data_IF_006950347226
#
_entry.id   IF_006950347226
#
_cell.length_a   1.000
_cell.length_b   1.000
_cell.length_c   1.000
_cell.angle_alpha   90.00
_cell.angle_beta   90.00
_cell.angle_gamma   90.00
#
_symmetry.space_group_name_H-M   'P 1'
#
loop_
_entity.id
_entity.type
_entity.pdbx_description
1 polymer ?
#
# COMPACT_ATOMS: atom_id res chain seq x y z
N UNK A 1 -36.12 18.29 7.52
CA UNK A 1 -35.71 16.86 7.92
C UNK A 1 -34.00 17.08 7.95
N UNK A 2 -33.38 18.50 8.43
CA UNK A 2 -31.79 18.29 8.67
C UNK A 2 -31.30 17.54 9.65
N UNK A 3 -32.13 16.97 10.66
CA UNK A 3 -31.46 16.05 11.84
C UNK A 3 -31.96 14.68 11.44
N UNK A 4 -32.74 14.50 10.52
CA UNK A 4 -32.90 12.92 10.25
C UNK A 4 -31.92 11.76 10.80
N UNK A 5 -31.40 10.69 11.40
CA UNK A 5 -30.73 9.31 11.33
C UNK A 5 -30.96 8.14 10.86
N UNK A 6 -32.21 7.73 11.06
CA UNK A 6 -33.06 6.72 10.38
C UNK A 6 -34.02 7.12 9.60
N UNK A 7 -34.09 6.29 8.73
CA UNK A 7 -36.16 6.04 7.63
C UNK A 7 -35.91 5.03 7.22
N UNK A 8 -37.15 4.21 7.83
CA UNK A 8 -37.93 3.25 7.33
C UNK A 8 -39.17 3.23 6.19
N UNK A 9 -38.40 3.07 5.24
CA UNK A 9 -39.78 3.05 4.06
C UNK A 9 -40.18 1.57 3.55
N UNK A 10 -39.99 0.32 4.61
CA UNK A 10 -39.77 -0.82 4.26
C UNK A 10 -41.40 -1.54 3.83
N UNK A 11 -41.49 -2.21 3.14
CA UNK A 11 -43.11 -3.12 2.77
C UNK A 11 -44.05 -1.66 2.21
N UNK A 12 -43.60 -0.73 1.06
CA UNK A 12 -44.51 -0.04 0.62
C UNK A 12 -44.08 0.09 -0.28
N UNK A 13 -45.32 0.48 -1.48
CA UNK A 13 -45.28 0.03 -2.54
C UNK A 13 -44.31 1.45 -3.39
N UNK A 14 -42.64 1.70 -2.80
CA UNK A 14 -42.10 2.94 -3.60
C UNK A 14 -41.67 2.31 -4.47
N UNK A 15 -41.75 3.05 -5.81
CA UNK A 15 -40.61 2.88 -6.76
C UNK A 15 -39.85 3.25 -7.08
N UNK A 16 -39.64 4.60 -6.85
CA UNK A 16 -38.52 5.38 -6.65
C UNK A 16 -37.75 5.97 -5.54
N UNK A 17 -36.85 6.73 -4.72
CA UNK A 17 -36.16 7.04 -3.70
C UNK A 17 -35.76 8.57 -4.34
N UNK A 18 -37.03 9.53 -3.69
CA UNK A 18 -36.94 10.92 -4.24
C UNK A 18 -35.22 11.03 -4.10
N UNK A 19 -34.96 12.29 -4.71
CA UNK A 19 -33.83 13.06 -4.82
C UNK A 19 -33.33 13.95 -4.09
N UNK A 20 -34.15 14.66 -2.97
CA UNK A 20 -34.27 15.40 -2.41
C UNK A 20 -33.91 14.47 -0.80
N UNK A 21 -33.74 13.22 -0.60
CA UNK A 21 -33.11 12.47 0.49
C UNK A 21 -31.77 12.81 0.89
N UNK A 22 -31.39 13.16 -0.64
CA UNK A 22 -29.65 13.60 -0.58
C UNK A 22 -29.35 14.64 0.37
N UNK A 23 -30.26 15.37 0.55
CA UNK A 23 -30.08 16.72 1.87
C UNK A 23 -29.97 16.37 3.00
N UNK A 24 -30.37 14.95 3.73
CA UNK A 24 -30.79 14.63 4.69
C UNK A 24 -29.43 13.99 5.01
N UNK A 25 -28.27 14.61 5.15
CA UNK A 25 -26.60 14.76 5.61
C UNK A 25 -26.44 13.74 6.73
N UNK A 26 -27.62 14.19 7.69
CA UNK A 26 -27.15 12.68 9.17
C UNK A 26 -27.57 11.60 9.20
N UNK A 27 -28.45 11.27 7.70
CA UNK A 27 -28.91 10.00 7.68
C UNK A 27 -28.10 8.86 7.58
N UNK A 28 -28.06 7.81 8.34
CA UNK A 28 -27.27 6.50 9.36
C UNK A 28 -27.99 5.38 8.35
N UNK A 29 -29.06 5.15 8.32
CA UNK A 29 -30.42 4.06 7.99
C UNK A 29 -31.05 4.31 7.23
N UNK A 30 -31.41 3.52 5.97
CA UNK A 30 -32.13 3.83 4.99
C UNK A 30 -32.74 2.35 4.77
N UNK A 31 -34.04 1.93 5.54
CA UNK A 31 -34.52 0.95 5.16
C UNK A 31 -35.62 0.80 3.94
N UNK A 32 -35.06 -0.11 2.98
CA UNK A 32 -36.18 0.32 1.40
C UNK A 32 -36.47 -1.36 1.32
N UNK A 33 -36.05 -2.42 2.40
CA UNK A 33 -36.83 -3.61 2.24
C UNK A 33 -38.61 -3.80 1.58
N UNK A 34 -38.58 -4.66 0.66
CA UNK A 34 -39.57 -5.27 0.12
C UNK A 34 -40.68 -3.53 -0.62
N UNK A 35 -39.65 -3.32 -1.39
CA UNK A 35 -40.38 -1.91 -2.17
C UNK A 35 -40.16 -2.30 -3.46
N UNK A 36 -40.64 -1.54 -4.66
CA UNK A 36 -40.41 -1.63 -5.91
C UNK A 36 -39.02 -1.06 -6.80
N UNK A 37 -38.17 -0.53 -5.54
CA UNK A 37 -36.94 0.07 -6.41
C UNK A 37 -36.39 -0.25 -6.92
N UNK A 38 -36.04 -0.16 -8.04
CA UNK A 38 -35.10 -0.67 -9.33
C UNK A 38 -34.10 0.24 -9.37
N UNK A 39 -33.90 1.34 -9.14
CA UNK A 39 -32.43 1.90 -8.95
C UNK A 39 -32.50 3.21 -8.26
N UNK A 40 -31.42 3.34 -7.42
CA UNK A 40 -31.27 4.09 -6.53
C UNK A 40 -30.57 5.54 -7.24
N UNK A 41 -31.05 6.61 -6.79
CA UNK A 41 -30.52 8.53 -7.79
C UNK A 41 -28.66 8.22 -6.81
N UNK A 42 -28.16 8.88 -8.12
CA UNK A 42 -26.56 9.18 -7.78
C UNK A 42 -26.52 9.98 -6.72
N UNK A 43 -27.55 10.84 -6.29
CA UNK A 43 -27.61 12.09 -5.38
C UNK A 43 -27.17 11.10 -3.79
N UNK A 44 -27.97 10.04 -3.65
CA UNK A 44 -27.38 9.31 -2.51
C UNK A 44 -25.76 9.32 -2.00
N UNK A 45 -25.40 9.41 -3.02
CA UNK A 45 -23.46 9.63 -2.70
C UNK A 45 -23.36 11.12 -2.10
N UNK A 46 -24.04 11.57 -1.44
CA UNK A 46 -24.21 12.94 -1.07
C UNK A 46 -24.63 12.29 0.80
N UNK A 47 -25.27 11.24 0.95
CA UNK A 47 -24.92 10.97 2.21
C UNK A 47 -24.22 10.51 2.96
N UNK A 48 -23.02 10.92 3.12
CA UNK A 48 -21.53 10.45 4.07
C UNK A 48 -22.00 10.35 5.10
N UNK A 49 -22.51 10.30 5.88
CA UNK A 49 -22.87 9.54 7.09
C UNK A 49 -23.40 8.27 7.20
N UNK A 50 -24.11 7.55 5.72
CA UNK A 50 -24.91 6.39 5.46
C UNK A 50 -24.28 5.58 5.85
N UNK A 51 -24.51 4.53 6.89
CA UNK A 51 -24.11 3.14 7.44
C UNK A 51 -24.81 1.88 6.93
N UNK A 52 -26.25 2.27 6.73
CA UNK A 52 -27.22 1.02 6.69
C UNK A 52 -27.88 1.28 5.21
N UNK A 53 -27.77 0.54 4.36
CA UNK A 53 -28.83 0.62 3.61
C UNK A 53 -29.62 -0.72 3.27
N UNK A 54 -30.99 -0.79 3.44
CA UNK A 54 -31.10 -2.61 2.95
C UNK A 54 -32.37 -2.01 1.78
N UNK A 55 -32.07 -2.84 0.75
CA UNK A 55 -32.67 -2.95 -0.14
C UNK A 55 -33.04 -4.81 -0.46
N UNK A 56 -33.58 -5.49 0.20
CA UNK A 56 -33.55 -6.95 0.71
C UNK A 56 -35.22 -6.61 -0.46
N UNK A 57 -35.08 -8.38 -0.73
CA UNK A 57 -36.80 -8.34 -1.85
C UNK A 57 -37.17 -6.78 -2.42
N UNK A 58 -36.25 -6.42 -3.26
CA UNK A 58 -36.52 -5.04 -4.28
C UNK A 58 -35.96 -6.04 -5.56
N UNK A 59 -36.82 -5.32 -6.32
CA UNK A 59 -36.64 -6.00 -7.91
C UNK A 59 -35.43 -5.88 -8.82
N UNK A 60 -34.83 -4.80 -8.34
CA UNK A 60 -33.35 -3.57 -8.39
C UNK A 60 -32.59 -4.54 -9.86
N UNK A 61 -32.56 -3.26 -10.66
CA UNK A 61 -31.12 -3.62 -11.74
C UNK A 61 -30.36 -4.61 -11.70
N UNK A 62 -29.88 -5.25 -12.57
CA UNK A 62 -29.05 -5.97 -12.44
C UNK A 62 -27.46 -5.28 -11.89
N UNK A 63 -27.15 -4.30 -12.45
CA UNK A 63 -25.91 -3.43 -11.76
C UNK A 63 -25.71 -2.59 -10.82
N UNK A 64 -27.28 -2.99 -9.93
CA UNK A 64 -27.68 -2.40 -8.62
C UNK A 64 -27.32 -3.59 -7.42
N UNK A 65 -28.05 -4.54 -8.03
CA UNK A 65 -28.21 -6.05 -7.49
C UNK A 65 -26.44 -6.34 -7.11
N UNK A 66 -25.28 -6.35 -8.12
CA UNK A 66 -24.22 -7.01 -8.43
C UNK A 66 -23.45 -5.89 -7.11
N UNK A 67 -23.66 -4.97 -6.97
CA UNK A 67 -23.06 -3.90 -5.95
C UNK A 67 -24.12 -4.22 -4.65
N UNK A 68 -24.72 -4.15 -4.46
CA UNK A 68 -25.74 -4.48 -3.18
C UNK A 68 -25.35 -5.88 -2.82
N UNK A 69 -25.12 -7.27 -3.33
CA UNK A 69 -24.78 -8.38 -3.28
C UNK A 69 -23.14 -8.73 -2.28
N UNK A 70 -22.49 -7.36 -3.43
CA UNK A 70 -20.88 -6.99 -2.55
C UNK A 70 -20.62 -6.73 -1.59
N UNK A 71 -22.09 -6.22 -0.88
CA UNK A 71 -21.84 -6.31 0.82
C UNK A 71 -21.30 -5.26 1.96
N UNK A 72 -20.92 -4.23 1.12
CA UNK A 72 -20.59 -3.25 1.77
C UNK A 72 -21.08 -2.17 1.38
N UNK A 73 -21.67 -1.28 2.36
CA UNK A 73 -21.81 0.71 2.09
C UNK A 73 -20.60 1.48 0.85
N UNK A 74 -19.55 1.21 1.47
CA UNK A 74 -18.21 1.74 0.61
C UNK A 74 -18.41 1.71 -0.52
N UNK A 75 -18.85 0.27 -0.96
CA UNK A 75 -19.24 -0.28 -2.47
C UNK A 75 -20.21 0.43 -3.08
N UNK A 76 -21.21 0.25 -2.33
CA UNK A 76 -22.38 1.11 -3.02
C UNK A 76 -22.01 2.78 -3.40
N UNK A 77 -21.78 3.37 -1.71
CA UNK A 77 -21.44 4.61 -2.11
C UNK A 77 -20.39 5.38 -3.13
N UNK A 78 -19.58 4.08 -3.10
CA UNK A 78 -18.52 4.34 -4.31
C UNK A 78 -19.01 3.97 -5.69
N UNK A 79 -19.60 3.42 -5.89
CA UNK A 79 -20.52 3.25 -7.47
C UNK A 79 -21.64 4.50 -7.38
N UNK A 80 -22.68 4.63 -6.60
CA UNK A 80 -23.06 5.93 -6.49
C UNK A 80 -22.31 7.46 -6.90
N UNK A 81 -21.21 7.37 -6.27
CA UNK A 81 -20.50 8.50 -6.29
C UNK A 81 -19.87 8.33 -7.65
N UNK A 82 -19.41 7.97 -7.99
CA UNK A 82 -19.00 7.37 -9.70
C UNK A 82 -20.08 7.82 -10.39
N UNK A 83 -20.99 7.60 -10.68
CA UNK A 83 -22.14 7.92 -11.49
C UNK A 83 -22.53 9.76 -11.10
N UNK A 84 -22.57 10.13 -9.92
CA UNK A 84 -22.46 11.42 -9.89
C UNK A 84 -21.35 12.26 -10.81
N UNK A 85 -20.42 12.09 -10.25
CA UNK A 85 -19.05 12.75 -10.37
C UNK A 85 -19.20 12.57 -12.00
N UNK A 86 -19.29 11.71 -12.72
CA UNK A 86 -19.80 10.81 -14.47
C UNK A 86 -20.75 11.99 -14.60
N UNK A 87 -21.80 12.88 -13.91
CA UNK A 87 -22.18 13.55 -14.44
C UNK A 87 -22.32 15.05 -14.42
N UNK A 88 -21.45 15.12 -13.26
CA UNK A 88 -20.98 16.55 -13.16
C UNK A 88 -19.92 16.74 -14.01
N UNK A 89 -19.03 15.90 -14.67
CA UNK A 89 -17.94 16.55 -15.23
C UNK A 89 -18.42 16.62 -16.62
N UNK A 90 -19.20 15.69 -17.07
CA UNK A 90 -19.66 15.72 -18.43
C UNK A 90 -20.43 16.92 -18.54
N UNK A 91 -21.14 17.89 -17.54
CA UNK A 91 -21.95 18.83 -18.05
C UNK A 91 -20.92 19.87 -17.51
N UNK A 92 -19.62 19.95 -17.13
CA UNK A 92 -18.41 20.79 -17.07
C UNK A 92 -17.74 20.89 -18.33
N UNK A 93 -17.77 19.61 -18.81
CA UNK A 93 -16.81 19.68 -19.89
C UNK A 93 -18.15 20.34 -21.14
N UNK A 94 -19.16 20.11 -21.14
CA UNK A 94 -20.26 20.53 -21.96
C UNK A 94 -20.16 21.90 -21.75
N UNK A 95 -20.11 22.47 -20.27
CA UNK A 95 -20.26 24.03 -20.22
C UNK A 95 -18.99 24.72 -20.95
N UNK A 96 -17.84 23.72 -20.96
CA UNK A 96 -16.23 24.33 -21.34
C UNK A 96 -16.24 24.53 -22.94
N UNK A 97 -17.01 23.72 -23.73
CA UNK A 97 -16.85 23.60 -24.94
C UNK A 97 -17.52 24.33 -25.74
N UNK A 98 -19.08 24.39 -25.13
CA UNK A 98 -19.79 25.51 -25.62
C UNK A 98 -19.76 26.99 -25.11
N UNK A 99 -19.15 27.57 -24.38
CA UNK A 99 -18.44 28.96 -23.81
C UNK A 99 -17.22 29.20 -24.34
N UNK A 100 -15.96 28.26 -24.03
CA UNK A 100 -14.58 28.20 -24.43
C UNK A 100 -14.10 28.18 -25.52
N UNK A 101 -14.50 26.88 -25.88
CA UNK A 101 -13.60 25.67 -27.33
C UNK A 101 -14.54 26.14 -29.03
N UNK A 102 -15.97 26.46 -28.65
CA UNK A 102 -16.74 26.28 -29.93
C UNK A 102 -18.02 27.06 -29.42
N UNK A 103 -17.92 28.30 -29.22
CA UNK A 103 -18.68 29.01 -29.00
C UNK A 103 -20.25 29.31 -29.93
N UNK A 104 -19.39 29.57 -31.28
CA UNK A 104 -20.19 29.68 -32.44
C UNK A 104 -21.01 27.97 -32.82
N UNK A 105 -20.94 27.15 -32.14
CA UNK A 105 -21.41 25.44 -32.43
C UNK A 105 -22.63 25.57 -31.81
N UNK A 106 -23.90 24.88 -32.71
CA UNK A 106 -25.59 24.46 -32.17
C UNK A 106 -24.81 23.74 -30.51
N UNK A 107 -25.54 24.08 -29.48
CA UNK A 107 -25.29 23.49 -28.44
C UNK A 107 -25.80 21.67 -28.68
N UNK A 108 -27.07 21.36 -29.22
CA UNK A 108 -27.53 20.09 -30.22
C UNK A 108 -26.43 19.27 -29.96
N UNK A 109 -25.23 20.01 -31.37
CA UNK A 109 -24.52 19.17 -31.99
C UNK A 109 -23.18 18.83 -30.94
N UNK A 110 -23.22 19.75 -30.31
CA UNK A 110 -22.09 20.02 -29.29
C UNK A 110 -22.62 18.81 -28.42
N UNK A 111 -23.01 18.61 -27.92
CA UNK A 111 -24.33 17.43 -26.80
C UNK A 111 -23.93 16.22 -27.53
N UNK A 112 -24.25 15.98 -28.81
CA UNK A 112 -23.95 14.50 -29.48
C UNK A 112 -22.70 14.15 -29.30
N UNK A 113 -22.40 15.15 -29.57
CA UNK A 113 -20.53 14.70 -29.85
C UNK A 113 -20.12 14.49 -28.32
N UNK A 114 -20.60 14.96 -27.31
CA UNK A 114 -19.99 14.60 -25.56
C UNK A 114 -20.57 13.53 -25.32
N UNK A 115 -21.77 13.10 -26.29
CA UNK A 115 -22.43 11.52 -25.59
C UNK A 115 -21.80 10.99 -26.34
N UNK A 116 -21.07 10.51 -27.55
CA UNK A 116 -20.41 10.07 -28.22
C UNK A 116 -19.26 10.03 -27.59
N UNK A 117 -18.04 10.53 -26.86
CA UNK A 117 -16.80 10.71 -26.38
C UNK A 117 -17.59 9.74 -25.14
N UNK A 118 -18.08 10.26 -24.40
CA UNK A 118 -18.74 9.67 -22.57
C UNK A 118 -19.09 8.24 -22.93
N UNK A 119 -19.84 7.79 -23.94
CA UNK A 119 -19.78 6.42 -24.15
C UNK A 119 -18.54 5.42 -24.82
N UNK A 120 -17.24 6.34 -25.24
CA UNK A 120 -16.12 5.61 -25.18
C UNK A 120 -15.16 6.33 -24.05
N UNK A 121 -15.57 6.34 -23.11
CA UNK A 121 -14.93 6.45 -21.64
C UNK A 121 -15.93 6.08 -20.33
N UNK A 122 -16.72 5.06 -20.13
CA UNK A 122 -16.97 4.56 -19.61
C UNK A 122 -16.14 3.82 -18.75
N UNK A 123 -15.11 3.58 -18.14
CA UNK A 123 -13.63 3.01 -17.41
C UNK A 123 -13.17 4.31 -16.84
N UNK A 124 -13.28 5.33 -16.92
CA UNK A 124 -12.83 6.43 -16.91
C UNK A 124 -13.23 6.84 -15.01
N UNK A 125 -12.23 7.16 -14.00
CA UNK A 125 -12.65 7.42 -12.81
C UNK A 125 -12.74 9.37 -12.64
N UNK A 126 -12.56 8.98 -11.42
CA UNK A 126 -12.93 10.91 -11.41
C UNK A 126 -11.92 11.27 -11.42
N UNK A 127 -10.64 11.00 -11.64
CA UNK A 127 -9.57 12.41 -11.71
C UNK A 127 -9.11 11.89 -13.04
N UNK A 128 -9.62 11.26 -13.93
CA UNK A 128 -9.09 11.20 -15.37
C UNK A 128 -10.63 11.89 -15.65
N UNK A 129 -11.10 12.14 -15.30
CA UNK A 129 -12.90 13.40 -16.07
C UNK A 129 -12.47 14.39 -15.56
N UNK A 130 -11.81 15.07 -13.96
CA UNK A 130 -11.17 15.80 -13.88
C UNK A 130 -10.16 16.19 -14.84
N UNK A 131 -9.05 15.51 -15.47
CA UNK A 131 -8.22 15.74 -16.23
C UNK A 131 -8.76 16.35 -17.30
N UNK A 132 -9.40 15.35 -18.08
CA UNK A 132 -10.03 16.18 -19.22
C UNK A 132 -11.02 17.26 -19.06
N UNK A 133 -11.64 17.45 -18.07
CA UNK A 133 -11.99 19.30 -18.13
C UNK A 133 -11.39 20.16 -17.82
N UNK A 134 -10.11 19.75 -17.08
CA UNK A 134 -9.35 20.81 -17.01
C UNK A 134 -8.49 21.56 -18.52
N UNK A 135 -8.03 20.22 -19.24
CA UNK A 135 -7.34 20.34 -20.11
C UNK A 135 -8.09 20.26 -22.00
N UNK A 136 -9.64 20.63 -21.40
CA UNK A 136 -10.23 20.89 -23.03
C UNK A 136 -9.65 21.15 -23.67
N UNK A 137 -9.43 22.58 -23.55
CA UNK A 137 -8.10 23.00 -24.89
C UNK A 137 -7.10 22.76 -25.80
N UNK A 138 -6.56 21.66 -24.55
CA UNK A 138 -5.29 20.96 -25.45
C UNK A 138 -5.65 18.93 -26.16
N UNK A 139 -7.05 19.14 -25.75
CA UNK A 139 -7.15 17.62 -25.97
C UNK A 139 -8.54 17.64 -26.98
N UNK A 140 -9.13 18.71 -26.82
CA UNK A 140 -10.14 18.38 -28.23
C UNK A 140 -9.13 19.70 -29.34
N UNK A 141 -9.77 19.14 -30.51
CA UNK A 141 -9.19 19.65 -31.83
C UNK A 141 -9.81 21.42 -31.91
N UNK A 142 -8.64 21.85 -32.52
CA UNK A 142 -9.42 23.62 -33.08
C UNK A 142 -10.94 23.45 -33.99
N UNK A 143 -10.85 22.73 -34.53
CA UNK A 143 -11.90 22.41 -36.01
C UNK A 143 -13.05 21.17 -35.25
N UNK A 144 -14.21 21.65 -34.94
CA UNK A 144 -15.39 20.87 -34.25
C UNK A 144 -15.47 20.12 -35.65
N UNK A 145 -15.22 19.38 -36.64
CA UNK A 145 -15.98 18.23 -37.00
C UNK A 145 -14.67 17.52 -36.86
N UNK A 146 -13.70 17.87 -36.79
CA UNK A 146 -12.06 16.59 -36.52
C UNK A 146 -12.71 16.13 -34.86
N UNK A 147 -13.78 16.63 -34.32
CA UNK A 147 -13.60 15.42 -33.14
C UNK A 147 -13.99 14.58 -33.36
N UNK A 148 -13.00 13.41 -33.01
CA UNK A 148 -12.75 12.02 -32.49
C UNK A 148 -12.77 11.93 -31.13
N UNK A 149 -14.09 10.92 -30.86
CA UNK A 149 -13.87 10.31 -29.72
C UNK A 149 -12.49 9.14 -29.09
N UNK A 150 -12.19 8.82 -29.98
CA UNK A 150 -10.86 8.10 -29.70
C UNK A 150 -9.72 8.36 -29.63
N UNK A 151 -9.60 9.19 -30.46
CA UNK A 151 -8.37 10.99 -30.38
C UNK A 151 -8.11 11.37 -29.46
N UNK A 152 -9.32 11.32 -28.39
CA UNK A 152 -9.29 12.25 -27.20
C UNK A 152 -9.29 11.40 -26.35
N UNK A 153 -9.71 10.28 -26.42
CA UNK A 153 -9.74 9.02 -25.45
C UNK A 153 -8.24 8.83 -25.39
N UNK A 154 -7.37 8.49 -26.47
CA UNK A 154 -6.14 8.12 -26.54
C UNK A 154 -4.91 9.57 -26.04
N UNK A 155 -5.07 10.38 -26.50
CA UNK A 155 -4.58 11.78 -25.45
C UNK A 155 -4.78 12.08 -24.04
N UNK A 156 -5.84 11.64 -23.62
CA UNK A 156 -6.64 11.93 -21.87
C UNK A 156 -5.80 10.57 -21.43
N UNK A 157 -5.65 9.64 -21.61
CA UNK A 157 -5.02 8.59 -20.88
C UNK A 157 -3.48 8.69 -20.95
N UNK A 158 -2.80 8.77 -22.14
CA UNK A 158 -1.31 9.67 -22.20
C UNK A 158 -1.02 10.42 -21.61
N UNK A 159 -1.93 11.38 -21.23
CA UNK A 159 -1.82 12.82 -20.05
C UNK A 159 -2.05 12.32 -18.34
N UNK A 160 -3.27 10.98 -18.11
CA UNK A 160 -2.91 10.74 -17.25
C UNK A 160 -1.72 9.59 -16.41
N UNK A 161 -1.41 8.68 -17.46
CA UNK A 161 -0.08 8.08 -17.16
C UNK A 161 1.11 8.90 -16.96
N UNK A 162 1.13 10.17 -18.31
CA UNK A 162 2.31 11.25 -17.47
C UNK A 162 2.20 11.52 -16.26
N UNK A 163 1.16 11.91 -15.94
CA UNK A 163 0.64 12.93 -14.68
C UNK A 163 1.16 11.99 -13.48
N UNK A 164 0.64 10.50 -13.76
CA UNK A 164 1.13 9.30 -12.39
C UNK A 164 2.61 9.29 -12.53
N UNK A 165 3.33 9.56 -13.86
CA UNK A 165 4.58 9.29 -13.21
C UNK A 165 5.36 10.42 -12.90
N UNK A 166 4.61 11.65 -13.25
CA UNK A 166 5.38 12.92 -12.42
C UNK A 166 4.72 12.62 -11.47
N UNK A 167 3.99 12.26 -10.49
CA UNK A 167 3.61 12.45 -9.02
C UNK A 167 4.62 11.00 -8.29
N UNK A 168 4.52 10.18 -9.00
CA UNK A 168 5.43 8.48 -8.41
C UNK A 168 6.81 9.15 -8.47
N UNK A 169 7.55 10.37 -9.63
CA UNK A 169 8.63 11.01 -9.95
C UNK A 169 9.06 11.86 -8.41
N UNK A 170 7.98 12.69 -8.79
CA UNK A 170 7.95 13.93 -7.24
C UNK A 170 7.99 13.04 -5.90
N UNK A 171 6.96 11.76 -5.50
CA UNK A 171 7.40 10.82 -3.97
C UNK A 171 9.15 10.48 -4.39
N UNK A 172 9.46 10.21 -5.22
CA UNK A 172 11.22 9.47 -5.22
C UNK A 172 11.95 11.10 -4.60
N UNK A 173 11.71 12.18 -5.68
CA UNK A 173 12.38 13.10 -5.50
C UNK A 173 11.79 13.55 -3.88
N UNK A 174 11.01 14.05 -3.35
CA UNK A 174 11.04 13.96 -2.06
C UNK A 174 11.63 12.84 -0.99
N UNK A 175 11.76 11.93 -1.32
CA UNK A 175 12.47 10.62 -0.15
C UNK A 175 14.08 11.04 -0.47
N UNK A 176 14.41 11.11 -1.94
CA UNK A 176 15.83 11.66 -1.96
C UNK A 176 16.36 13.27 -1.20
N UNK A 177 15.44 14.25 -1.34
CA UNK A 177 15.68 15.20 -1.05
C UNK A 177 15.49 15.78 0.64
N UNK A 178 14.91 14.68 1.34
CA UNK A 178 14.78 14.38 2.63
C UNK A 178 16.00 14.05 3.16
N UNK A 179 16.75 13.06 2.62
CA UNK A 179 18.05 12.27 2.80
C UNK A 179 19.54 12.77 2.49
N UNK A 180 19.30 13.89 1.44
CA UNK A 180 20.59 14.48 0.88
C UNK A 180 20.21 15.93 0.78
N UNK A 181 20.00 16.69 1.44
CA UNK A 181 19.86 18.05 1.82
C UNK A 181 20.48 19.09 0.70
N UNK A 182 21.83 18.42 1.08
CA UNK A 182 22.75 19.28 0.44
C UNK A 182 22.97 19.17 -0.81
N UNK A 183 22.70 18.19 -1.59
CA UNK A 183 22.25 17.73 -3.04
C UNK A 183 21.93 18.62 -4.73
N UNK A 184 21.85 18.93 -5.17
CA UNK A 184 21.14 19.50 -6.10
C UNK A 184 19.92 19.37 -6.87
N UNK A 185 19.04 19.99 -6.94
CA UNK A 185 17.17 19.01 -7.17
C UNK A 185 17.59 19.03 -8.55
N UNK A 186 18.57 19.23 -9.65
CA UNK A 186 18.43 18.65 -11.14
C UNK A 186 19.51 17.01 -11.05
N UNK A 187 20.35 16.80 -9.54
CA UNK A 187 21.14 15.45 -9.63
C UNK A 187 19.90 14.84 -8.86
N UNK A 188 19.13 15.47 -8.03
CA UNK A 188 17.91 14.26 -7.55
C UNK A 188 16.70 13.99 -8.72
N UNK A 189 16.45 14.75 -9.32
CA UNK A 189 15.44 14.72 -10.44
C UNK A 189 16.01 14.17 -11.26
N UNK A 190 17.11 13.85 -11.93
CA UNK A 190 17.55 12.72 -12.54
C UNK A 190 17.86 11.72 -12.05
N UNK A 191 18.13 11.35 -11.04
CA UNK A 191 18.05 9.81 -10.59
C UNK A 191 17.15 9.61 -10.26
N UNK A 192 16.06 10.07 -9.56
CA UNK A 192 14.49 10.13 -9.45
C UNK A 192 13.94 9.23 -11.01
N UNK A 193 13.74 9.95 -11.69
CA UNK A 193 13.86 9.83 -13.07
C UNK A 193 14.14 7.98 -13.58
N UNK A 194 15.42 7.90 -13.30
CA UNK A 194 16.32 6.65 -13.86
C UNK A 194 15.57 5.97 -12.85
N UNK A 195 15.50 6.08 -11.79
CA UNK A 195 14.56 5.07 -10.53
C UNK A 195 13.24 4.99 -10.91
N UNK A 196 12.57 5.96 -10.96
CA UNK A 196 11.26 5.71 -11.60
C UNK A 196 10.98 4.23 -13.00
N UNK A 197 12.25 4.72 -14.13
CA UNK A 197 12.49 4.20 -15.38
C UNK A 197 12.41 2.63 -15.07
N UNK A 198 13.25 2.26 -14.42
CA UNK A 198 13.95 1.32 -13.99
C UNK A 198 13.36 0.49 -12.98
N UNK A 199 12.86 0.78 -11.72
CA UNK A 199 12.68 0.16 -10.94
C UNK A 199 11.19 0.01 -10.94
N UNK A 200 10.04 -0.88 -11.23
CA UNK A 200 8.91 -1.01 -11.30
C UNK A 200 8.31 -1.35 -9.56
N UNK A 201 9.18 -2.19 -8.62
CA UNK A 201 8.37 -2.48 -7.52
C UNK A 201 8.75 -1.47 -6.29
N UNK A 202 7.70 -1.03 -5.75
CA UNK A 202 7.98 -0.14 -4.55
C UNK A 202 8.31 -0.72 -3.89
N UNK A 203 8.42 -1.77 -3.13
CA UNK A 203 9.40 -2.66 -1.99
C UNK A 203 10.93 -2.68 -2.15
N UNK A 204 11.09 -2.57 -3.49
CA UNK A 204 12.83 -2.23 -3.89
C UNK A 204 12.95 -0.84 -3.82
N UNK A 205 12.07 0.01 -4.44
CA UNK A 205 12.52 1.40 -3.77
C UNK A 205 12.22 1.54 -2.17
N UNK A 206 11.95 1.22 -1.24
CA UNK A 206 11.93 1.20 0.05
C UNK A 206 13.02 0.75 0.52
N UNK A 207 13.40 -0.61 -0.15
CA UNK A 207 14.95 -1.21 0.76
C UNK A 207 15.75 -0.33 0.10
N UNK A 208 16.31 0.82 -1.08
CA UNK A 208 17.29 1.53 -1.11
C UNK A 208 17.35 2.32 0.03
N UNK A 209 16.24 3.12 0.78
CA UNK A 209 16.40 4.14 1.43
C UNK A 209 16.43 3.57 2.80
N UNK A 210 15.81 1.81 3.47
CA UNK A 210 15.91 1.28 4.32
C UNK A 210 17.22 0.54 4.88
N UNK A 211 18.02 0.74 3.52
CA UNK A 211 19.95 0.64 3.59
C UNK A 211 20.87 1.46 2.73
N UNK A 212 19.86 2.79 3.11
CA UNK A 212 20.65 3.92 2.29
C UNK A 212 22.30 4.08 2.96
N UNK A 213 22.55 3.81 3.77
CA UNK A 213 24.58 3.93 3.84
C UNK A 213 24.81 2.89 3.14
N UNK A 214 24.46 1.89 2.99
CA UNK A 214 25.44 1.03 1.57
C UNK A 214 24.78 0.33 0.81
N UNK A 215 23.99 1.38 0.07
CA UNK A 215 22.83 1.35 -1.13
C UNK A 215 23.87 2.65 -1.68
N UNK A 216 23.37 3.97 -0.99
CA UNK A 216 24.25 5.36 -1.59
C UNK A 216 25.47 5.25 -0.76
N UNK A 217 26.62 4.59 -1.51
CA UNK A 217 27.91 4.29 -1.04
C UNK A 217 28.93 5.49 -2.00
N UNK A 218 27.84 5.99 -2.94
CA UNK A 218 29.19 7.10 -3.72
C UNK A 218 28.04 8.34 -3.43
N UNK A 219 28.55 9.57 -4.34
CA UNK A 219 27.88 10.95 -4.88
C UNK A 219 26.40 11.15 -5.48
N UNK A 220 25.66 11.19 -5.08
CA UNK A 220 24.06 11.24 -5.91
C UNK A 220 24.31 11.28 -7.56
N UNK A 221 25.23 12.08 -7.97
CA UNK A 221 25.71 12.36 -9.53
C UNK A 221 26.32 11.47 -10.14
N UNK A 222 27.20 10.12 -9.77
CA UNK A 222 27.88 9.49 -10.20
C UNK A 222 26.87 7.96 -9.92
N UNK A 223 25.68 7.80 -9.52
CA UNK A 223 24.74 6.69 -9.15
C UNK A 223 23.95 6.86 -10.36
N UNK A 224 23.59 6.14 -10.89
CA UNK A 224 22.14 5.00 -11.38
C UNK A 224 21.72 4.11 -11.08
N UNK A 225 20.24 3.82 -11.22
CA UNK A 225 19.14 2.89 -11.06
C UNK A 225 20.05 1.51 -10.92
N UNK A 226 20.65 1.55 -12.09
CA UNK A 226 21.48 0.12 -12.31
C UNK A 226 22.42 -0.05 -11.04
N UNK A 227 23.36 0.75 -10.84
CA UNK A 227 24.07 0.89 -9.38
C UNK A 227 23.46 0.37 -8.39
N UNK A 228 22.69 1.02 -7.75
CA UNK A 228 21.45 1.11 -6.88
C UNK A 228 20.87 -0.25 -6.30
N UNK A 229 20.30 -0.73 -7.66
CA UNK A 229 20.03 -2.09 -7.71
C UNK A 229 21.13 -3.32 -7.36
N UNK A 230 22.65 -3.02 -7.96
CA UNK A 230 23.75 -4.20 -8.03
C UNK A 230 24.42 -3.78 -6.59
N UNK A 231 24.39 -2.36 -5.96
CA UNK A 231 24.69 -2.35 -4.73
C UNK A 231 23.69 -3.06 -3.58
N UNK A 232 22.74 -2.78 -3.96
CA UNK A 232 21.48 -3.75 -3.04
C UNK A 232 21.63 -5.25 -3.08
N UNK A 233 21.89 -5.76 -4.46
CA UNK A 233 22.39 -7.58 -4.39
C UNK A 233 23.60 -7.69 -3.93
N UNK A 234 24.23 -6.46 -3.88
CA UNK A 234 25.79 -7.17 -3.30
C UNK A 234 25.67 -6.95 -1.52
N UNK A 235 24.72 -5.85 -1.69
CA UNK A 235 24.49 -5.96 -0.04
C UNK A 235 23.67 -7.21 0.17
N UNK A 236 22.66 -7.71 -0.14
CA UNK A 236 21.88 -8.90 0.43
C UNK A 236 22.86 -10.59 0.33
N UNK A 237 23.80 -10.42 -0.63
CA UNK A 237 24.62 -11.33 -1.03
C UNK A 237 25.58 -11.26 0.11
N UNK A 238 26.05 -9.67 0.98
CA UNK A 238 26.88 -10.17 1.66
C UNK A 238 26.20 -9.91 3.50
N UNK A 239 25.12 -9.56 3.13
CA UNK A 239 24.35 -10.21 5.03
C UNK A 239 24.01 -12.09 4.53
N UNK A 240 23.86 -12.31 3.60
CA UNK A 240 23.76 -14.16 3.42
C UNK A 240 25.03 -14.49 3.68
N UNK A 241 26.10 -14.38 3.55
CA UNK A 241 27.17 -14.69 3.68
C UNK A 241 27.65 -14.46 4.95
N UNK A 242 27.62 -13.40 5.79
CA UNK A 242 27.45 -13.16 7.14
C UNK A 242 26.61 -13.97 7.89
N UNK A 243 25.39 -14.44 7.51
CA UNK A 243 24.70 -15.26 8.44
C UNK A 243 24.92 -16.63 8.03
N UNK A 244 25.33 -17.20 7.07
CA UNK A 244 26.19 -18.63 6.74
C UNK A 244 27.27 -18.99 7.87
N UNK A 245 28.33 -17.74 7.89
CA UNK A 245 29.46 -18.20 8.75
C UNK A 245 28.85 -17.62 10.22
N UNK A 246 27.88 -16.85 10.87
CA UNK A 246 27.47 -17.01 12.12
C UNK A 246 26.73 -18.59 12.22
N UNK A 247 25.84 -18.88 11.52
CA UNK A 247 25.46 -20.65 11.68
C UNK A 247 26.94 -21.57 11.90
N UNK A 248 27.84 -21.37 10.97
CA UNK A 248 28.76 -22.43 10.99
C UNK A 248 29.99 -22.05 12.41
N UNK A 249 29.80 -20.74 12.45
CA UNK A 249 30.38 -20.55 13.58
C UNK A 249 29.57 -21.26 15.17
N UNK A 250 28.44 -21.13 15.27
CA UNK A 250 27.31 -22.01 16.42
C UNK A 250 27.58 -22.96 16.41
N UNK A 251 27.75 -23.42 14.86
CA UNK A 251 27.70 -25.34 14.96
C UNK A 251 29.49 -25.52 15.31
N UNK A 252 30.24 -25.09 15.31
CA UNK A 252 31.38 -25.21 15.98
C UNK A 252 31.43 -24.75 17.55
N UNK A 253 30.64 -23.99 17.99
CA UNK A 253 30.75 -23.82 19.43
C UNK A 253 30.15 -25.16 19.70
N UNK A 254 28.73 -25.62 19.35
CA UNK A 254 28.08 -26.67 19.93
C UNK A 254 28.79 -27.92 19.45
N UNK A 255 29.51 -28.10 18.77
CA UNK A 255 30.56 -29.31 18.42
C UNK A 255 31.84 -29.39 19.72
N UNK A 256 31.89 -28.09 19.89
CA UNK A 256 33.09 -28.31 20.97
C UNK A 256 32.58 -28.17 22.26
N UNK A 257 31.30 -27.85 22.61
CA UNK A 257 30.63 -27.89 24.12
C UNK A 257 30.49 -29.61 24.42
N UNK A 258 30.38 -30.33 23.45
CA UNK A 258 29.82 -32.05 23.63
C UNK A 258 31.26 -32.54 22.42
N UNK A 259 32.48 -32.31 23.05
CA UNK A 259 33.87 -32.92 22.24
C UNK A 259 33.66 -34.33 23.06
N UNK A 260 33.66 -34.12 24.22
CA UNK A 260 34.18 -35.65 25.05
C UNK A 260 32.64 -36.70 25.01
N UNK A 261 31.55 -35.71 24.09
CA UNK A 261 30.58 -36.71 24.53
C UNK A 261 30.29 -37.70 23.44
N UNK A 262 29.63 -38.79 23.29
CA UNK A 262 29.42 -40.16 22.08
C UNK A 262 27.88 -39.21 21.28
N UNK A 263 28.07 -38.25 21.16
CA UNK A 263 26.58 -37.53 19.75
C UNK A 263 26.85 -38.00 18.78
N UNK A 264 25.93 -38.62 18.04
CA UNK A 264 26.05 -38.75 16.47
C UNK A 264 26.26 -37.41 16.24
N UNK A 265 26.79 -37.35 14.79
CA UNK A 265 26.69 -35.35 14.24
C UNK A 265 25.56 -35.62 13.62
N UNK A 266 24.99 -36.14 13.36
CA UNK A 266 23.80 -35.61 12.43
C UNK A 266 22.56 -35.23 13.49
N UNK A 267 23.08 -35.42 14.91
CA UNK A 267 21.82 -34.91 16.04
C UNK A 267 22.52 -33.27 16.41
N UNK A 268 23.75 -33.32 16.34
CA UNK A 268 24.35 -32.03 16.52
C UNK A 268 24.05 -30.84 15.59
N UNK A 269 23.77 -31.68 14.32
CA UNK A 269 23.19 -30.63 12.72
C UNK A 269 21.56 -30.36 12.98
N UNK A 270 21.40 -31.49 13.96
CA UNK A 270 19.73 -31.10 13.89
C UNK A 270 19.39 -29.97 15.39
N UNK A 271 20.20 -29.93 16.29
CA UNK A 271 19.77 -28.91 17.30
C UNK A 271 20.36 -27.47 16.81
N UNK A 272 21.88 -27.63 16.30
CA UNK A 272 21.90 -26.32 15.45
C UNK A 272 20.89 -25.49 14.35
N UNK A 273 20.53 -26.71 13.41
CA UNK A 273 19.80 -26.11 12.74
C UNK A 273 18.21 -25.59 13.27
N UNK A 274 17.92 -26.80 14.07
CA UNK A 274 16.69 -26.10 15.15
C UNK A 274 17.19 -24.71 15.95
N UNK A 275 18.34 -24.30 15.84
CA UNK A 275 18.11 -23.15 17.00
C UNK A 275 18.23 -22.15 16.18
N UNK A 276 18.93 -22.23 14.53
CA UNK A 276 19.18 -21.21 13.70
C UNK A 276 17.43 -21.10 13.14
N UNK A 277 16.38 -21.67 13.21
CA UNK A 277 15.37 -21.91 13.21
C UNK A 277 14.73 -20.65 13.87
N UNK A 278 14.77 -20.85 14.66
CA UNK A 278 13.95 -20.02 16.31
C UNK A 278 15.17 -18.83 16.35
N UNK A 279 16.11 -18.91 16.23
CA UNK A 279 17.26 -17.52 15.93
C UNK A 279 17.05 -17.07 14.83
N UNK A 280 16.00 -15.99 13.96
CA UNK A 280 15.60 -15.90 13.28
C UNK A 280 16.59 -14.55 12.82
N UNK A 281 17.70 -13.89 13.60
CA UNK A 281 18.26 -12.92 13.13
C UNK A 281 19.67 -13.11 13.44
N UNK A 282 20.46 -13.03 12.39
CA UNK A 282 22.09 -13.31 12.63
C UNK A 282 22.46 -12.77 13.55
N UNK A 283 21.96 -11.56 14.05
CA UNK A 283 22.64 -11.08 15.46
C UNK A 283 22.31 -11.87 16.64
N UNK A 284 21.15 -12.29 16.52
CA UNK A 284 20.60 -13.51 17.73
C UNK A 284 21.76 -14.32 17.85
N UNK A 285 22.06 -15.03 16.65
CA UNK A 285 22.75 -15.98 16.64
C UNK A 285 23.97 -15.94 17.15
N UNK A 286 24.49 -14.46 16.60
CA UNK A 286 25.81 -14.32 17.08
C UNK A 286 26.61 -14.13 18.76
N UNK A 287 25.03 -13.60 19.46
CA UNK A 287 25.03 -13.33 20.58
C UNK A 287 24.57 -15.01 21.42
N UNK A 288 24.05 -15.69 21.14
CA UNK A 288 23.36 -16.82 21.36
C UNK A 288 24.65 -18.02 21.70
N UNK A 289 25.38 -17.55 20.43
CA UNK A 289 27.23 -18.13 20.35
C UNK A 289 28.18 -18.12 21.55
N UNK A 290 27.80 -16.77 22.18
CA UNK A 290 28.87 -15.81 23.09
C UNK A 290 28.54 -16.91 24.37
N UNK A 291 26.96 -16.81 24.80
CA UNK A 291 26.21 -17.59 25.92
C UNK A 291 25.91 -18.97 25.64
N UNK A 292 26.71 -19.78 25.33
CA UNK A 292 26.16 -20.81 24.72
C UNK A 292 26.08 -22.03 25.76
N UNK A 293 27.15 -21.56 26.93
CA UNK A 293 26.62 -23.07 28.18
C UNK A 293 26.08 -22.62 28.54
N UNK A 294 25.27 -21.04 28.85
CA UNK A 294 24.17 -20.75 29.71
C UNK A 294 23.22 -21.37 29.55
N UNK A 295 22.56 -21.63 28.20
CA UNK A 295 21.26 -21.95 27.92
C UNK A 295 21.15 -23.70 26.97
N UNK A 296 22.67 -24.09 27.18
CA UNK A 296 22.62 -25.34 26.35
C UNK A 296 22.31 -26.62 27.13
N UNK A 297 21.21 -27.44 27.65
CA UNK A 297 21.04 -28.63 28.61
C UNK A 297 22.50 -29.30 28.62
N UNK A 298 22.64 -29.95 29.73
CA UNK A 298 23.75 -30.95 29.83
C UNK A 298 23.84 -32.70 28.79
N UNK A 299 24.50 -33.35 28.54
CA UNK A 299 24.55 -34.13 27.70
C UNK A 299 23.29 -35.33 28.47
N UNK A 300 23.34 -35.46 29.41
CA UNK A 300 21.84 -36.46 30.09
C UNK A 300 20.63 -35.95 29.41
N UNK A 301 20.47 -34.56 29.72
CA UNK A 301 19.16 -33.80 29.39
C UNK A 301 18.74 -33.84 27.60
N UNK A 302 20.00 -33.77 26.68
CA UNK A 302 19.43 -33.85 25.54
C UNK A 302 18.07 -34.34 24.74
N UNK A 303 18.09 -35.36 25.28
CA UNK A 303 16.77 -36.00 24.92
C UNK A 303 15.05 -35.49 24.93
N UNK A 304 15.47 -34.15 25.78
CA UNK A 304 14.30 -33.24 25.78
C UNK A 304 14.79 -32.02 25.42
N UNK A 305 15.83 -31.65 24.68
CA UNK A 305 16.62 -30.49 23.66
C UNK A 305 15.11 -29.86 22.97
N UNK A 306 14.63 -28.92 23.46
CA UNK A 306 13.88 -27.59 22.34
C UNK A 306 13.95 -26.48 21.72
N UNK A 307 14.61 -26.18 20.92
CA UNK A 307 14.95 -25.37 20.57
C UNK A 307 14.22 -24.15 20.62
N UNK A 308 12.75 -24.55 20.54
CA UNK A 308 12.01 -22.74 20.35
C UNK A 308 12.28 -22.73 22.20
N UNK A 309 12.07 -23.64 22.87
CA UNK A 309 11.80 -23.06 24.48
C UNK A 309 13.82 -22.31 24.68
N UNK A 310 14.52 -22.78 24.30
CA UNK A 310 16.06 -22.58 24.33
C UNK A 310 15.99 -20.48 24.03
N UNK A 311 15.67 -21.26 22.68
CA UNK A 311 15.83 -19.65 21.77
C UNK A 311 14.78 -18.55 22.36
N UNK A 312 13.07 -19.23 22.71
CA UNK A 312 12.72 -18.21 23.72
C UNK A 312 12.96 -17.43 25.26
N UNK A 313 13.90 -18.45 25.87
CA UNK A 313 13.98 -18.30 26.94
C UNK A 313 15.47 -17.15 26.83
N UNK A 314 16.03 -17.53 25.80
CA UNK A 314 17.05 -16.00 25.47
C UNK A 314 17.06 -15.16 24.96
N UNK A 315 15.85 -15.06 24.12
CA UNK A 315 15.50 -13.86 23.55
C UNK A 315 14.82 -13.10 24.46
N UNK A 316 14.28 -13.66 25.69
CA UNK A 316 13.22 -12.88 26.36
C UNK A 316 14.74 -12.39 27.57
N UNK A 317 15.63 -12.83 28.00
CA UNK A 317 17.01 -12.46 28.81
C UNK A 317 17.40 -11.46 27.56
N UNK A 318 18.09 -11.37 26.61
CA UNK A 318 18.14 -10.29 25.70
C UNK A 318 17.53 -9.16 25.31
N UNK A 319 16.17 -9.22 25.68
CA UNK A 319 15.12 -8.23 25.56
C UNK A 319 15.00 -7.31 26.85
N UNK A 320 14.99 -8.22 27.90
CA UNK A 320 15.47 -7.55 29.73
C UNK A 320 16.46 -6.88 29.28
N UNK A 321 18.01 -7.18 29.04
CA UNK A 321 19.22 -6.35 28.67
C UNK A 321 19.03 -5.47 28.06
N UNK A 322 18.11 -5.60 27.14
CA UNK A 322 18.08 -4.22 26.58
C UNK A 322 17.37 -2.63 27.05
N UNK A 323 16.23 -3.47 27.62
CA UNK A 323 15.54 -2.45 28.88
C UNK A 323 16.34 -1.99 29.59
N UNK A 324 17.03 -2.70 30.21
CA UNK A 324 18.14 -2.22 31.39
C UNK A 324 18.90 -1.14 30.78
N UNK A 325 19.60 -1.60 29.37
CA UNK A 325 20.62 -0.18 29.38
C UNK A 325 19.97 1.21 28.68
N UNK A 326 18.73 0.41 28.48
CA UNK A 326 17.68 2.36 27.72
C UNK A 326 17.30 2.71 29.02
N UNK A 327 16.85 1.98 29.85
CA UNK A 327 17.25 2.40 31.22
C UNK A 327 18.10 3.24 31.79
N UNK A 328 18.99 2.81 32.21
CA UNK A 328 20.24 3.75 32.55
C UNK A 328 20.78 4.75 31.26
N UNK A 329 20.29 4.41 30.10
CA UNK A 329 21.10 6.00 29.52
C UNK A 329 19.70 6.36 28.90
N UNK A 330 19.11 6.97 30.31
CA UNK A 330 17.58 7.41 30.20
C UNK A 330 16.66 7.90 29.38
N UNK A 331 16.11 6.65 28.09
CA UNK A 331 15.12 6.67 27.16
C UNK A 331 13.75 6.47 27.63
N UNK A 332 12.83 7.15 27.00
CA UNK A 332 11.58 7.28 27.46
C UNK A 332 11.02 5.76 27.22
N UNK A 333 10.06 5.91 28.41
CA UNK A 333 9.01 4.38 28.51
C UNK A 333 8.50 3.67 26.92
N UNK A 334 8.23 4.87 26.48
CA UNK A 334 7.54 4.68 24.95
C UNK A 334 8.48 3.97 24.17
N UNK A 335 9.89 4.13 24.24
CA UNK A 335 11.14 4.26 23.90
C UNK A 335 11.91 2.72 24.00
N UNK A 336 11.02 2.60 25.29
CA UNK A 336 11.64 0.77 26.14
C UNK A 336 10.95 0.36 25.32
N UNK A 337 9.72 0.09 25.48
CA UNK A 337 8.56 -0.69 24.90
C UNK A 337 8.94 -0.91 23.40
N UNK A 338 9.04 0.02 23.09
CA UNK A 338 9.32 -0.51 21.12
C UNK A 338 10.93 -1.31 21.38
N UNK A 339 11.78 -0.85 22.24
CA UNK A 339 12.80 -1.72 21.75
C UNK A 339 12.46 -3.19 22.60
N UNK A 340 11.83 -3.51 23.72
CA UNK A 340 11.40 -4.89 23.87
C UNK A 340 10.91 -5.56 22.20
N UNK A 341 9.65 -4.75 22.13
CA UNK A 341 8.76 -5.04 20.70
C UNK A 341 9.80 -5.76 19.80
N UNK A 342 10.97 -4.97 19.26
CA UNK A 342 11.63 -5.49 18.59
C UNK A 342 12.79 -6.49 18.65
N UNK A 343 13.37 -6.76 19.93
CA UNK A 343 13.88 -8.09 20.28
C UNK A 343 12.89 -9.07 20.00
N UNK A 344 11.32 -8.65 20.50
CA UNK A 344 10.57 -10.16 20.58
C UNK A 344 10.16 -10.41 19.30
N UNK A 345 9.78 -9.36 18.49
CA UNK A 345 8.97 -9.17 16.91
C UNK A 345 9.81 -9.75 15.51
N UNK A 346 11.02 -9.88 16.08
CA UNK A 346 11.83 -9.79 15.06
C UNK A 346 12.30 -8.04 14.40
N UNK A 347 12.07 -7.27 15.23
CA UNK A 347 12.19 -6.00 14.62
C UNK A 347 13.67 -5.39 14.69
N UNK A 348 14.10 -5.11 13.57
CA UNK A 348 15.61 -4.38 13.86
C UNK A 348 14.68 -2.60 13.64
N UNK A 349 15.20 -1.61 14.46
CA UNK A 349 15.16 -0.29 13.76
C UNK A 349 14.84 -0.14 12.35
N UNK A 350 13.43 0.28 11.92
CA UNK A 350 13.35 0.64 10.70
C UNK A 350 11.95 0.05 10.41
N UNK A 351 11.12 0.05 10.41
CA UNK A 351 8.90 -0.29 10.03
C UNK A 351 9.51 -0.96 8.58
N UNK A 352 8.31 -1.21 8.15
CA UNK A 352 8.11 -2.65 8.27
C UNK A 352 7.67 -3.28 6.77
N UNK A 353 7.37 -4.95 7.36
CA UNK A 353 6.87 -6.02 6.29
C UNK A 353 8.24 -6.26 5.48
N UNK A 354 8.37 -7.84 6.14
CA UNK A 354 8.67 -8.54 5.01
C UNK A 354 8.55 -9.88 5.45
N UNK A 355 7.52 -11.09 5.71
CA UNK A 355 7.40 -12.03 5.52
C UNK A 355 7.52 -12.39 4.32
N UNK A 356 9.02 -13.33 4.12
CA UNK A 356 9.69 -13.34 3.06
C UNK A 356 9.95 -15.48 3.77
N UNK A 357 9.35 -16.08 3.06
CA UNK A 357 9.21 -17.41 2.98
C UNK A 357 10.60 -17.63 2.09
N UNK A 358 11.26 -18.09 2.34
CA UNK A 358 12.40 -19.02 1.35
C UNK A 358 11.82 -20.32 1.24
N UNK A 359 11.62 -21.17 0.32
CA UNK A 359 11.62 -22.35 0.29
C UNK A 359 13.32 -22.77 -0.15
#
# INVERSE_FOLDING_TARGET
MANLQQLWLNDNPLREVPIEISQCHKLKELDLKNTFIITLPRELANLTSLLYLNLDNCPMKDSLKTVYDGGNMVTIHSDLRRKEDRKLYKEKVFDTLTEWIYPSQPKEEVFEKIEQLFAHLKDCNTEMLKKLQRNCQMLFPVKFADIDPETIRTRLFKLYEEGIAREDIAQIVLRLKSHFLDESLEVIVNLASDIFKRVKDQNTIDEFFRYKSHIFNAPLAELSARQLLANLDAYKAFKRQERIEMIAKLKESIDSLYADEKIKEEKLVEYTEGLVRELKRTSLIAEFSKQLRGYMPKYNELKHFNPAKIAAEFIAYVAQQQVAAAAQNGMSMRSQTKAVKMVKEGGLSGNPSNTMTFY
#
